data_IF_847514831618
#
_entry.id   IF_847514831618
#
_cell.length_a   1.000
_cell.length_b   1.000
_cell.length_c   1.000
_cell.angle_alpha   90.00
_cell.angle_beta   90.00
_cell.angle_gamma   90.00
#
_symmetry.space_group_name_H-M   'P 1'
#
loop_
_entity.id
_entity.type
_entity.pdbx_description
1 polymer ?
#
# COMPACT_ATOMS: atom_id res chain seq x y z
N UNK A 1 7.14 8.77 -17.08
CA UNK A 1 6.14 9.01 -15.97
C UNK A 1 5.56 8.22 -15.27
N UNK A 2 5.31 7.76 -14.34
CA UNK A 2 4.48 7.18 -13.40
C UNK A 2 3.15 6.98 -13.52
N UNK A 3 2.34 5.94 -13.09
CA UNK A 3 0.92 6.09 -13.24
C UNK A 3 0.64 6.98 -12.04
N UNK A 4 -0.56 7.79 -12.30
CA UNK A 4 -1.16 9.11 -11.44
C UNK A 4 -2.50 8.37 -10.50
N UNK A 5 -2.50 8.54 -9.24
CA UNK A 5 -4.20 7.73 -8.53
C UNK A 5 -5.08 8.89 -9.54
N UNK A 6 -6.13 7.71 -9.24
CA UNK A 6 -7.64 7.85 -10.20
C UNK A 6 -8.62 8.05 -9.44
N UNK A 7 -8.20 7.14 -7.63
CA UNK A 7 -9.56 7.15 -7.18
C UNK A 7 -8.71 6.42 -6.14
N UNK A 8 -9.62 6.79 -4.26
CA UNK A 8 -9.07 6.20 -3.70
C UNK A 8 -10.50 5.88 -2.67
N UNK A 9 -9.82 4.98 -1.86
CA UNK A 9 -10.84 4.20 -0.59
C UNK A 9 -10.12 4.01 0.53
N UNK A 10 -10.51 4.13 1.31
CA UNK A 10 -10.75 3.76 2.79
C UNK A 10 -10.81 2.48 3.49
N UNK A 11 -10.28 1.76 3.51
CA UNK A 11 -10.20 0.77 3.90
C UNK A 11 -10.64 0.23 5.67
N UNK A 12 -9.56 0.47 6.42
CA UNK A 12 -9.48 0.48 7.94
C UNK A 12 -8.45 0.72 8.60
N UNK A 13 -8.17 1.16 9.61
CA UNK A 13 -6.80 1.76 10.31
C UNK A 13 -6.42 2.97 9.69
N UNK A 14 -5.07 3.06 8.93
CA UNK A 14 -4.34 3.97 7.89
C UNK A 14 -4.13 2.81 6.48
N UNK A 15 -4.66 2.28 6.13
CA UNK A 15 -5.10 1.52 4.73
C UNK A 15 -5.81 1.83 3.62
N UNK A 16 -5.15 2.41 2.49
CA UNK A 16 -6.29 3.05 1.83
C UNK A 16 -5.95 1.81 0.64
N UNK A 17 -7.08 1.92 0.06
CA UNK A 17 -7.25 0.99 -1.82
C UNK A 17 -6.81 2.37 -2.86
N UNK A 18 -5.80 2.17 -3.46
CA UNK A 18 -5.86 3.38 -4.52
C UNK A 18 -5.64 2.58 -5.81
N UNK A 19 -6.37 3.20 -7.01
CA UNK A 19 -6.46 2.43 -8.31
C UNK A 19 -6.00 4.01 -9.31
N UNK A 20 -4.82 3.52 -10.11
CA UNK A 20 -4.07 4.47 -10.86
C UNK A 20 -4.83 4.31 -12.62
N UNK A 21 -4.15 5.33 -13.06
CA UNK A 21 -4.63 5.62 -14.54
C UNK A 21 -4.56 4.61 -15.33
N UNK A 22 -3.26 3.65 -14.73
CA UNK A 22 -3.04 2.56 -16.18
C UNK A 22 -4.07 1.12 -15.31
N UNK A 23 -5.43 1.78 -14.82
CA UNK A 23 -5.68 0.54 -14.27
C UNK A 23 -4.86 -0.46 -12.90
N UNK A 24 -4.17 -0.27 -12.53
CA UNK A 24 -3.44 -1.30 -11.50
C UNK A 24 -3.84 -0.63 -10.17
N UNK A 25 -4.30 -1.39 -8.90
CA UNK A 25 -4.32 -1.30 -7.92
C UNK A 25 -4.17 -1.60 -6.97
N UNK A 26 -3.99 -1.03 -5.75
CA UNK A 26 -3.06 -1.21 -4.54
C UNK A 26 -2.93 -1.10 -3.37
N UNK A 27 -3.02 -1.65 -2.38
CA UNK A 27 -3.25 -1.35 -0.74
C UNK A 27 -2.08 -0.89 0.17
N UNK A 28 -1.87 0.38 0.40
CA UNK A 28 -1.02 1.07 0.78
C UNK A 28 -1.25 1.30 2.84
N UNK A 29 -0.45 0.46 3.29
CA UNK A 29 -0.31 1.14 5.00
C UNK A 29 0.61 2.36 4.93
N UNK A 30 -0.55 3.27 5.83
CA UNK A 30 0.04 4.76 6.34
C UNK A 30 0.86 4.66 7.42
N UNK A 31 0.17 3.42 7.88
CA UNK A 31 0.67 3.85 9.53
C UNK A 31 2.57 4.23 10.27
N UNK A 32 3.08 3.60 9.30
CA UNK A 32 4.84 3.88 9.36
C UNK A 32 4.92 5.17 8.94
N UNK A 33 4.76 5.86 7.47
CA UNK A 33 4.73 7.42 7.63
C UNK A 33 4.18 8.14 8.38
N UNK A 34 3.27 8.11 9.04
CA UNK A 34 2.04 8.76 10.15
C UNK A 34 2.40 9.26 11.53
N UNK A 35 2.25 8.00 12.20
CA UNK A 35 2.26 7.58 13.27
C UNK A 35 3.72 7.94 13.91
N UNK A 36 3.75 8.74 14.90
CA UNK A 36 5.31 9.54 15.37
C UNK A 36 5.88 10.34 14.65
N UNK A 37 5.77 10.55 13.72
CA UNK A 37 6.25 11.74 13.01
C UNK A 37 6.23 13.02 13.49
N UNK A 38 5.18 13.24 14.29
CA UNK A 38 4.81 15.02 14.37
C UNK A 38 4.56 15.86 13.42
N UNK A 39 4.46 16.83 14.16
CA UNK A 39 4.60 18.17 13.01
C UNK A 39 3.38 17.93 12.21
N UNK A 40 3.32 18.36 11.04
CA UNK A 40 2.23 18.20 9.95
C UNK A 40 1.81 16.98 9.67
N UNK A 41 2.23 15.78 10.24
CA UNK A 41 1.25 14.44 10.60
C UNK A 41 0.73 14.36 11.48
N UNK A 42 1.06 15.25 12.98
CA UNK A 42 -0.05 14.79 13.61
C UNK A 42 -1.46 14.89 13.93
N UNK A 43 -2.26 15.41 13.04
CA UNK A 43 -3.09 15.51 12.84
C UNK A 43 -3.83 14.01 11.98
N UNK A 44 -2.88 13.49 10.75
CA UNK A 44 -3.26 12.25 10.13
C UNK A 44 -3.05 11.23 11.29
N UNK A 45 -2.40 11.30 12.44
CA UNK A 45 -2.91 10.23 13.40
C UNK A 45 -4.19 10.12 14.10
N UNK A 46 -5.33 10.43 13.89
CA UNK A 46 -6.17 10.80 14.20
C UNK A 46 -7.23 9.93 13.12
N UNK A 47 -8.08 8.81 13.28
CA UNK A 47 -8.46 8.16 12.09
C UNK A 47 -9.67 8.74 11.29
N UNK A 48 -10.33 9.84 11.79
CA UNK A 48 -11.45 10.20 11.46
C UNK A 48 -10.67 11.68 11.04
N UNK A 49 -9.76 12.27 10.87
CA UNK A 49 -8.86 12.81 9.80
C UNK A 49 -8.23 12.42 8.83
N UNK A 50 -7.65 11.44 9.37
CA UNK A 50 -7.01 10.29 7.63
C UNK A 50 -7.99 9.97 6.57
N UNK A 51 -9.74 9.64 6.98
CA UNK A 51 -10.56 9.32 6.31
C UNK A 51 -10.65 10.22 5.42
N UNK A 52 -10.40 11.94 5.65
CA UNK A 52 -10.86 13.01 4.71
C UNK A 52 -9.71 13.17 3.66
N UNK A 53 -8.90 11.99 3.42
CA UNK A 53 -8.02 11.73 2.33
C UNK A 53 -8.91 11.81 0.70
N UNK A 54 -8.42 13.16 -0.06
CA UNK A 54 -9.13 13.18 -1.36
C UNK A 54 -8.06 13.20 -2.42
N UNK A 55 -7.97 12.47 -3.68
CA UNK A 55 -7.27 12.72 -4.90
C UNK A 55 -7.66 14.32 -5.23
N UNK A 56 -6.35 14.86 -5.25
CA UNK A 56 -6.33 16.01 -5.96
C UNK A 56 -6.70 15.45 -7.72
N UNK A 57 -7.36 16.07 -8.36
CA UNK A 57 -7.79 16.25 -9.93
C UNK A 57 -6.71 16.47 -11.36
N UNK A 58 -5.52 17.71 -10.26
CA UNK A 58 -4.50 18.25 -10.85
C UNK A 58 -3.55 17.31 -11.22
N UNK A 59 -3.17 17.05 -9.58
CA UNK A 59 -1.68 16.25 -9.41
C UNK A 59 -2.00 14.96 -9.67
N UNK A 60 -3.25 14.64 -9.60
CA UNK A 60 -3.48 13.28 -9.51
C UNK A 60 -2.65 12.30 -8.00
N UNK A 61 -2.49 13.16 -7.25
CA UNK A 61 -1.73 12.83 -5.56
C UNK A 61 -3.04 12.86 -5.16
N UNK A 62 -2.63 12.22 -3.78
CA UNK A 62 -3.13 12.11 -1.91
C UNK A 62 -3.26 13.67 -1.50
N UNK A 63 -4.12 13.90 -0.91
CA UNK A 63 -4.24 15.43 -0.02
C UNK A 63 -4.89 15.31 0.78
N UNK A 64 -4.80 15.73 1.65
CA UNK A 64 -5.17 16.07 2.86
C UNK A 64 -5.43 17.47 3.38
N UNK A 65 -6.39 17.84 4.37
CA UNK A 65 -7.06 18.92 4.53
C UNK A 65 -6.22 20.54 5.34
N UNK A 66 -5.03 19.47 6.33
CA UNK A 66 -3.65 20.49 5.88
C UNK A 66 -2.38 20.22 5.19
N UNK A 67 -3.15 20.03 3.80
CA UNK A 67 -2.25 19.83 2.59
C UNK A 67 -0.80 19.14 2.32
N UNK A 68 -0.80 18.17 3.65
CA UNK A 68 -0.28 17.23 3.50
C UNK A 68 -0.52 16.62 2.40
N UNK A 69 0.05 16.18 1.15
CA UNK A 69 -0.05 15.41 0.10
C UNK A 69 1.07 14.00 0.11
N UNK A 70 0.94 13.30 -0.51
CA UNK A 70 2.26 12.04 -1.15
C UNK A 70 2.24 12.05 -2.15
N UNK A 71 3.25 12.14 -2.98
CA UNK A 71 3.38 12.48 -4.27
C UNK A 71 2.80 11.23 -5.35
N UNK A 72 2.66 10.73 -6.63
CA UNK A 72 1.82 9.96 -6.50
C UNK A 72 3.23 8.76 -7.49
N UNK A 73 4.70 9.25 -7.41
CA UNK A 73 5.42 8.22 -7.62
C UNK A 73 5.76 7.52 -6.82
N UNK A 74 5.20 7.60 -5.32
CA UNK A 74 5.95 7.19 -4.41
C UNK A 74 4.56 6.03 -3.81
N UNK A 75 3.41 6.80 -4.35
CA UNK A 75 2.23 6.25 -4.06
C UNK A 75 2.21 4.49 -4.96
N UNK A 76 3.01 5.04 -5.96
CA UNK A 76 2.64 4.21 -6.75
C UNK A 76 3.73 2.79 -6.42
N UNK A 77 4.99 2.83 -6.09
CA UNK A 77 5.64 2.29 -5.47
C UNK A 77 5.32 1.15 -4.17
N UNK A 78 4.78 2.53 -3.51
CA UNK A 78 4.70 1.33 -2.35
C UNK A 78 3.16 0.30 -2.25
N UNK A 79 2.30 1.24 -3.23
CA UNK A 79 0.88 0.40 -3.59
C UNK A 79 1.85 -0.84 -4.65
N UNK A 80 2.69 -0.92 -5.58
CA UNK A 80 3.30 -1.82 -6.15
C UNK A 80 4.07 -3.08 -5.37
N UNK A 81 4.97 -2.31 -4.41
CA UNK A 81 6.00 -3.14 -3.33
C UNK A 81 5.18 -4.21 -2.39
N UNK A 82 4.37 -3.08 -2.03
CA UNK A 82 3.58 -4.16 -1.05
C UNK A 82 2.47 -5.18 -1.55
N UNK A 83 2.14 -4.95 -3.16
CA UNK A 83 1.17 -6.19 -3.39
C UNK A 83 2.24 -7.04 -4.00
N UNK A 84 3.48 -7.78 -3.67
CA UNK A 84 4.03 -8.67 -4.48
C UNK A 84 4.78 -9.73 -2.86
N UNK A 85 4.21 -9.03 -1.44
CA UNK A 85 4.25 -9.48 -0.47
C UNK A 85 3.05 -10.13 -0.32
N UNK A 86 2.22 -9.97 -0.88
CA UNK A 86 1.27 -10.99 -0.49
C UNK A 86 1.04 -12.45 -1.70
N UNK A 87 1.82 -12.39 -2.27
CA UNK A 87 2.43 -13.48 -3.47
C UNK A 87 3.22 -14.45 -3.09
N UNK A 88 3.73 -14.88 -2.05
CA UNK A 88 4.91 -15.88 -1.77
C UNK A 88 4.24 -16.14 -0.39
N UNK A 89 3.37 -17.47 -0.62
CA UNK A 89 2.46 -18.14 0.44
C UNK A 89 1.78 -18.49 0.15
N UNK A 90 1.84 -19.65 -1.04
CA UNK A 90 1.06 -20.90 -1.37
C UNK A 90 2.11 -21.85 -2.30
N UNK A 91 2.30 -22.99 -1.17
CA UNK A 91 2.70 -23.93 -1.31
C UNK A 91 3.17 -24.74 -2.86
N UNK A 92 4.16 -25.13 -2.80
CA UNK A 92 4.86 -26.19 -3.37
C UNK A 92 5.75 -27.47 -2.42
N UNK A 93 5.32 -28.22 -1.91
CA UNK A 93 6.01 -29.49 -1.33
C UNK A 93 6.44 -30.13 -2.08
N UNK A 94 7.58 -30.11 -2.70
CA UNK A 94 8.42 -30.86 -3.16
C UNK A 94 8.62 -32.01 -2.55
N UNK A 95 7.53 -33.11 -2.44
CA UNK A 95 7.91 -34.37 -2.11
C UNK A 95 9.28 -35.33 -2.90
N UNK A 96 10.20 -35.30 -1.98
CA UNK A 96 11.49 -35.89 -2.27
C UNK A 96 11.24 -37.68 -1.65
N UNK A 97 10.38 -38.29 -2.28
CA UNK A 97 10.28 -39.42 -2.12
C UNK A 97 11.80 -40.75 -2.57
N UNK A 98 13.08 -40.93 -1.66
CA UNK A 98 13.75 -41.54 -1.52
C UNK A 98 13.39 -43.14 -1.27
N UNK A 99 13.14 -44.01 -2.24
CA UNK A 99 13.19 -45.43 -1.54
C UNK A 99 14.43 -45.47 -1.03
N UNK A 100 13.74 -46.26 0.77
CA UNK A 100 14.43 -46.90 1.38
C UNK A 100 16.03 -48.17 0.59
N UNK A 101 17.36 -47.77 1.40
CA UNK A 101 17.89 -48.82 0.70
C UNK A 101 18.06 -49.65 1.87
N UNK A 102 17.80 -50.65 2.72
CA UNK A 102 18.05 -51.38 3.66
C UNK A 102 20.13 -52.06 2.89
N UNK A 103 20.20 -52.64 3.88
CA UNK A 103 21.59 -53.62 3.97
C UNK A 103 22.71 -52.83 4.10
N UNK A 104 23.92 -53.09 5.40
CA UNK A 104 24.14 -54.50 5.37
C UNK A 104 24.68 -54.48 6.98
#
# INVERSE_FOLDING_TARGET
>A
MLPRVKSVSYLDGYRLKLRFTNKTEGIIDFRQKIVGRGGVFKPLEDIEYFKQVVVDPVSGTLIWPNEVDFCPDVLYELAMNNATSVAQGTNQTLTVLQPQRTST
#
